data_IF_872733217221
#
_entry.id   IF_872733217221
#
_cell.length_a   1.000
_cell.length_b   1.000
_cell.length_c   1.000
_cell.angle_alpha   90.00
_cell.angle_beta   90.00
_cell.angle_gamma   90.00
#
_symmetry.space_group_name_H-M   'P 1'
#
loop_
_entity.id
_entity.type
_entity.pdbx_description
1 polymer ?
#
# COMPACT_ATOMS: atom_id res chain seq x y z
N UNK A 1 -19.21 -6.55 -3.64
CA UNK A 1 -19.01 -6.24 -2.42
C UNK A 1 -18.47 -4.84 -2.21
N UNK A 2 -18.84 -3.90 -1.00
CA UNK A 2 -18.89 -2.50 -1.46
C UNK A 2 -18.13 -2.03 0.14
N UNK A 3 -17.24 -2.86 0.51
CA UNK A 3 -16.77 -2.58 2.05
C UNK A 3 -15.30 -3.28 1.82
N UNK A 4 -14.37 -2.10 1.83
CA UNK A 4 -12.62 -2.34 1.90
C UNK A 4 -12.61 -3.31 2.85
N UNK A 5 -13.24 -3.02 4.24
CA UNK A 5 -12.57 -3.40 5.34
C UNK A 5 -13.95 -4.44 5.92
N UNK A 6 -13.71 -6.05 6.21
CA UNK A 6 -14.40 -7.10 7.09
C UNK A 6 -14.89 -6.75 8.19
N UNK A 7 -13.65 -6.17 9.26
CA UNK A 7 -14.38 -5.97 10.48
C UNK A 7 -14.93 -4.73 10.93
N UNK A 8 -15.48 -3.72 10.09
CA UNK A 8 -15.95 -2.28 9.76
C UNK A 8 -17.25 -2.43 9.78
N UNK A 9 -18.30 -1.72 10.51
CA UNK A 9 -19.62 -1.97 10.30
C UNK A 9 -20.22 -0.83 10.62
N UNK A 10 -21.49 -0.70 10.24
CA UNK A 10 -21.87 0.51 10.68
C UNK A 10 -22.85 0.99 11.62
N UNK A 11 -22.78 -0.34 13.00
CA UNK A 11 -23.08 0.22 14.44
C UNK A 11 -21.66 0.54 15.06
N UNK A 12 -20.38 0.69 14.31
CA UNK A 12 -19.48 1.22 14.97
C UNK A 12 -19.49 2.99 14.86
N UNK A 13 -19.19 3.35 16.28
CA UNK A 13 -19.02 4.81 16.33
C UNK A 13 -18.27 5.15 15.75
N UNK A 14 -16.86 4.54 15.50
CA UNK A 14 -15.93 5.42 14.11
C UNK A 14 -15.76 5.08 12.89
N UNK A 15 -17.54 4.06 12.28
CA UNK A 15 -17.61 3.30 11.40
C UNK A 15 -17.26 4.90 10.06
N UNK A 16 -17.95 6.02 10.28
CA UNK A 16 -18.42 6.84 9.47
C UNK A 16 -16.48 7.49 9.01
N UNK A 17 -15.67 7.44 10.05
CA UNK A 17 -14.48 8.26 10.11
C UNK A 17 -13.29 7.73 9.70
N UNK A 18 -13.38 6.14 9.71
CA UNK A 18 -13.15 4.89 9.12
C UNK A 18 -13.05 4.95 7.41
N UNK A 19 -14.45 5.01 7.14
CA UNK A 19 -14.80 4.85 5.86
C UNK A 19 -13.97 6.09 4.83
N UNK A 20 -14.65 6.98 5.76
CA UNK A 20 -14.51 8.41 5.11
C UNK A 20 -12.34 8.62 4.48
N UNK A 21 -11.77 8.13 5.70
CA UNK A 21 -10.57 8.51 5.44
C UNK A 21 -9.86 6.77 4.74
N UNK A 22 -10.65 6.06 4.52
CA UNK A 22 -10.23 4.53 3.54
C UNK A 22 -10.63 5.20 2.17
N UNK A 23 -11.42 5.93 1.69
CA UNK A 23 -11.48 6.78 0.48
C UNK A 23 -10.50 7.52 -0.07
N UNK A 24 -9.36 8.19 1.12
CA UNK A 24 -8.73 9.31 0.36
C UNK A 24 -7.37 8.71 0.09
N UNK A 25 -6.79 8.79 -0.84
CA UNK A 25 -5.46 8.58 -1.93
C UNK A 25 -4.85 9.73 -1.65
N UNK A 26 -3.19 9.54 -1.35
CA UNK A 26 -2.42 10.38 -1.44
C UNK A 26 -1.91 10.70 -3.37
N UNK A 27 -1.59 11.59 -3.86
CA UNK A 27 -0.56 11.68 -4.81
C UNK A 27 -0.24 10.44 -5.45
N UNK A 28 0.56 9.98 -4.32
CA UNK A 28 1.32 9.00 -5.01
C UNK A 28 0.83 7.80 -4.88
N UNK A 29 -0.37 7.56 -4.86
CA UNK A 29 -1.50 6.57 -5.09
C UNK A 29 -1.81 5.73 -3.59
N UNK A 30 -0.88 6.21 -2.57
CA UNK A 30 -1.02 5.53 -1.34
C UNK A 30 -2.23 5.89 -0.38
N UNK A 31 -2.85 5.02 0.31
CA UNK A 31 -4.26 5.38 1.11
C UNK A 31 -3.89 6.12 2.29
N UNK A 32 -4.62 7.07 2.42
CA UNK A 32 -4.62 8.12 4.17
C UNK A 32 -4.32 6.69 5.25
N UNK A 33 -5.24 5.71 5.25
CA UNK A 33 -5.15 4.79 6.24
C UNK A 33 -5.29 3.16 5.51
N UNK A 34 -4.03 2.50 6.48
CA UNK A 34 -4.11 1.18 5.76
C UNK A 34 -4.43 0.18 6.63
N UNK A 35 -4.60 -1.20 6.50
CA UNK A 35 -4.82 -2.25 7.28
C UNK A 35 -3.49 -2.75 7.64
N UNK A 36 -3.59 -3.68 8.49
CA UNK A 36 -2.48 -4.45 8.77
C UNK A 36 -2.01 -6.13 7.98
N UNK A 37 -1.61 -6.29 7.48
CA UNK A 37 -1.16 -7.59 7.20
C UNK A 37 -1.22 -8.84 7.73
N UNK A 38 -2.11 -9.98 7.36
CA UNK A 38 -2.45 -11.18 8.36
C UNK A 38 -2.56 -12.42 7.41
N UNK A 39 -1.95 -13.38 8.52
CA UNK A 39 -1.93 -15.00 7.49
C UNK A 39 -2.20 -16.18 7.98
N UNK A 40 -2.21 -15.60 9.67
CA UNK A 40 -2.79 -16.69 11.26
C UNK A 40 -3.90 -16.79 11.42
N UNK A 41 -5.23 -17.76 11.48
CA UNK A 41 -6.15 -18.00 12.22
C UNK A 41 -6.45 -18.52 13.37
N UNK A 42 -7.43 -18.47 14.62
CA UNK A 42 -7.78 -19.13 14.93
C UNK A 42 -8.62 -19.78 14.66
N UNK A 43 -9.54 -19.14 14.18
CA UNK A 43 -10.88 -19.85 13.15
C UNK A 43 -10.51 -20.02 11.96
N UNK A 44 -10.73 -21.28 10.85
CA UNK A 44 -10.52 -21.18 9.69
C UNK A 44 -11.03 -19.99 8.45
N UNK A 45 -10.37 -19.73 7.62
CA UNK A 45 -10.53 -18.77 6.99
C UNK A 45 -10.94 -19.86 5.13
N UNK A 46 -12.16 -20.05 4.73
CA UNK A 46 -12.78 -20.81 3.72
C UNK A 46 -13.46 -19.91 2.67
N UNK A 47 -12.87 -20.44 1.88
CA UNK A 47 -13.56 -20.26 0.22
C UNK A 47 -13.62 -21.38 -0.30
N UNK A 48 -14.91 -22.00 -0.68
CA UNK A 48 -14.36 -23.08 -1.46
C UNK A 48 -16.05 -23.27 -2.14
N UNK A 49 -15.56 -23.49 -3.73
CA UNK A 49 -16.79 -24.00 -4.53
C UNK A 49 -16.69 -25.21 -4.75
N UNK A 50 -18.45 -25.75 -4.99
CA UNK A 50 -18.81 -26.86 -5.74
C UNK A 50 -19.82 -26.80 -7.07
N UNK A 51 -19.67 -27.45 -7.84
CA UNK A 51 -20.97 -27.76 -8.47
C UNK A 51 -22.17 -28.74 -8.42
N UNK A 52 -23.37 -27.91 -8.22
CA UNK A 52 -24.20 -28.72 -7.39
C UNK A 52 -24.30 -29.99 -8.59
N UNK A 53 -24.59 -31.24 -7.73
CA UNK A 53 -24.88 -32.68 -8.60
C UNK A 53 -26.48 -33.33 -8.05
N UNK A 54 -27.20 -31.91 -7.85
CA UNK A 54 -28.90 -32.28 -7.14
C UNK A 54 -28.74 -32.59 -5.36
N UNK A 55 -27.21 -32.64 -5.31
CA UNK A 55 -27.36 -32.73 -3.30
C UNK A 55 -27.65 -31.38 -2.68
N UNK A 56 -28.33 -32.14 -0.92
CA UNK A 56 -28.63 -30.77 -0.42
C UNK A 56 -27.20 -30.51 0.80
N UNK A 57 -26.43 -31.81 0.49
CA UNK A 57 -25.24 -31.85 1.44
C UNK A 57 -24.10 -31.56 1.17
N UNK A 58 -22.75 -30.73 1.73
CA UNK A 58 -21.99 -30.40 0.91
C UNK A 58 -20.81 -30.79 1.70
N UNK A 59 -19.28 -31.57 1.88
CA UNK A 59 -18.26 -31.55 2.73
C UNK A 59 -17.30 -31.03 2.38
N UNK A 60 -16.92 -29.88 3.30
CA UNK A 60 -15.81 -28.90 3.01
C UNK A 60 -14.59 -29.75 3.40
N UNK A 61 -13.47 -29.06 2.77
CA UNK A 61 -12.20 -29.43 2.95
C UNK A 61 -11.96 -29.71 4.95
N UNK A 62 -12.18 -28.57 5.67
CA UNK A 62 -12.02 -28.32 6.99
C UNK A 62 -12.96 -28.23 7.85
N UNK A 63 -13.24 -29.11 9.10
CA UNK A 63 -14.33 -28.62 9.74
C UNK A 63 -14.84 -27.09 10.08
N UNK A 64 -15.86 -26.84 10.31
CA UNK A 64 -16.12 -25.28 10.95
C UNK A 64 -17.32 -25.53 11.99
N UNK A 65 -17.05 -24.05 12.68
CA UNK A 65 -17.99 -24.22 13.76
C UNK A 65 -18.59 -22.73 13.38
N UNK A 66 -19.20 -22.13 12.65
CA UNK A 66 -19.61 -21.12 12.51
C UNK A 66 -20.25 -19.93 13.97
N UNK A 67 -19.66 -19.29 14.15
CA UNK A 67 -19.66 -17.91 15.14
C UNK A 67 -20.65 -16.71 14.70
N UNK A 68 -20.91 -16.11 16.03
CA UNK A 68 -21.05 -14.54 15.14
C UNK A 68 -19.86 -13.57 14.72
N UNK A 69 -18.75 -14.03 15.36
CA UNK A 69 -17.50 -13.26 14.92
C UNK A 69 -17.23 -14.01 13.68
N UNK A 70 -17.46 -15.20 13.52
CA UNK A 70 -16.79 -16.09 12.19
C UNK A 70 -17.76 -16.95 11.41
N UNK A 71 -19.42 -16.33 10.58
CA UNK A 71 -20.30 -16.38 10.38
C UNK A 71 -19.83 -17.30 8.77
N UNK A 72 -20.60 -18.23 8.62
CA UNK A 72 -20.45 -19.02 7.58
C UNK A 72 -21.68 -18.48 6.53
N UNK A 73 -21.29 -17.85 5.56
CA UNK A 73 -21.94 -17.28 4.45
C UNK A 73 -22.15 -18.41 3.09
N UNK A 74 -23.24 -18.83 2.59
CA UNK A 74 -23.65 -19.66 1.84
C UNK A 74 -23.95 -18.70 0.41
N UNK A 75 -23.41 -19.23 -0.74
CA UNK A 75 -24.11 -18.27 -2.32
C UNK A 75 -24.65 -19.61 -3.08
N UNK A 76 -25.57 -19.63 -3.48
CA UNK A 76 -26.10 -20.27 -4.78
C UNK A 76 -26.21 -19.12 -5.98
N UNK A 77 -25.17 -19.46 -7.55
CA UNK A 77 -25.00 -18.84 -8.45
C UNK A 77 -24.76 -17.15 -7.80
N UNK A 78 -24.44 -17.13 -6.52
CA UNK A 78 -24.06 -15.92 -6.57
C UNK A 78 -25.08 -15.36 -5.33
N UNK A 79 -26.21 -15.78 -5.50
CA UNK A 79 -26.82 -15.31 -4.48
C UNK A 79 -27.11 -15.52 -3.09
N UNK A 80 -27.15 -15.02 -1.76
CA UNK A 80 -26.65 -15.33 -0.81
C UNK A 80 -27.78 -16.39 -0.46
N UNK A 81 -27.48 -17.22 0.28
CA UNK A 81 -29.11 -18.37 1.10
C UNK A 81 -28.31 -18.84 2.74
N UNK A 82 -29.16 -19.42 3.51
CA UNK A 82 -29.38 -19.78 4.57
C UNK A 82 -29.10 -21.00 4.35
N UNK A 83 -27.97 -21.99 4.82
CA UNK A 83 -27.64 -22.97 5.65
C UNK A 83 -28.79 -23.70 6.56
N UNK A 84 -28.95 -24.76 6.49
CA UNK A 84 -30.08 -25.51 7.57
C UNK A 84 -29.30 -26.15 8.75
N UNK A 85 -27.87 -26.51 8.60
CA UNK A 85 -26.66 -26.67 9.73
C UNK A 85 -25.80 -27.24 9.51
N UNK A 86 -24.53 -27.28 10.49
CA UNK A 86 -23.16 -27.37 10.43
C UNK A 86 -22.91 -28.06 11.01
N UNK A 87 -22.50 -29.46 10.73
CA UNK A 87 -21.75 -30.70 11.23
C UNK A 87 -20.65 -30.81 11.15
N UNK A 88 -19.77 -30.51 11.97
CA UNK A 88 -17.98 -30.66 11.63
C UNK A 88 -17.55 -29.95 10.37
N UNK A 89 -17.07 -30.85 9.17
CA UNK A 89 -16.79 -30.10 8.08
C UNK A 89 -17.84 -30.48 6.65
N UNK A 90 -19.32 -30.90 7.62
CA UNK A 90 -20.71 -31.13 6.17
C UNK A 90 -21.49 -30.04 6.92
N UNK A 91 -22.03 -29.29 5.67
CA UNK A 91 -22.67 -28.23 5.35
C UNK A 91 -23.76 -28.76 5.03
N UNK A 92 -25.27 -28.76 5.09
CA UNK A 92 -26.73 -29.42 4.82
C UNK A 92 -27.30 -27.81 4.59
N UNK A 93 -27.88 -27.53 3.51
CA UNK A 93 -29.02 -26.68 2.76
C UNK A 93 -30.31 -27.27 3.04
N UNK A 94 -31.19 -25.88 3.51
CA UNK A 94 -32.47 -26.07 3.21
C UNK A 94 -33.38 -26.77 1.99
N UNK A 95 -33.01 -27.00 0.96
CA UNK A 95 -33.38 -27.35 -0.81
C UNK A 95 -31.89 -28.01 -1.44
N UNK A 96 -31.96 -28.77 -2.21
CA UNK A 96 -31.04 -29.23 -2.90
C UNK A 96 -31.09 -28.29 -3.84
N UNK A 97 -29.70 -27.42 -4.62
CA UNK A 97 -29.54 -26.40 -5.41
C UNK A 97 -29.71 -27.07 -6.46
N UNK A 98 -30.34 -26.49 -7.87
CA UNK A 98 -30.24 -26.86 -9.23
C UNK A 98 -28.92 -27.93 -9.41
N UNK A 99 -29.22 -28.93 -10.20
CA UNK A 99 -27.60 -29.33 -11.03
C UNK A 99 -27.20 -28.60 -11.88
N UNK A 100 -25.99 -28.36 -11.72
CA UNK A 100 -24.91 -27.48 -12.58
C UNK A 100 -25.24 -25.79 -11.95
N UNK A 101 -25.72 -25.55 -10.62
CA UNK A 101 -25.25 -24.16 -10.23
C UNK A 101 -24.35 -24.41 -9.22
N UNK A 102 -23.86 -23.44 -9.27
CA UNK A 102 -22.63 -23.46 -8.63
C UNK A 102 -22.19 -22.77 -6.66
N UNK A 103 -22.33 -23.78 -6.23
CA UNK A 103 -22.23 -23.51 -4.82
C UNK A 103 -21.14 -22.68 -3.77
N UNK A 104 -21.12 -21.45 -3.37
CA UNK A 104 -19.79 -21.49 -3.05
C UNK A 104 -20.33 -21.12 -1.31
N UNK A 105 -19.15 -21.59 -0.67
CA UNK A 105 -19.23 -21.26 0.91
C UNK A 105 -17.82 -20.59 1.23
N UNK A 106 -18.10 -19.57 2.10
CA UNK A 106 -17.59 -18.43 2.77
C UNK A 106 -17.72 -18.17 3.79
N UNK A 107 -16.26 -18.51 4.67
CA UNK A 107 -15.86 -17.95 5.92
C UNK A 107 -14.65 -17.13 6.07
N UNK A 108 -15.01 -15.62 6.69
CA UNK A 108 -13.97 -15.09 6.36
C UNK A 108 -12.11 -15.44 7.42
N UNK A 109 -12.90 -16.46 8.64
CA UNK A 109 -11.82 -16.68 9.30
C UNK A 109 -11.66 -15.63 10.61
N UNK A 110 -11.01 -16.12 11.75
CA UNK A 110 -10.89 -15.24 12.90
C UNK A 110 -9.54 -15.22 12.83
N UNK A 111 -8.98 -14.28 12.89
CA UNK A 111 -7.15 -14.11 12.68
C UNK A 111 -6.92 -14.02 14.33
N UNK A 112 -5.69 -14.79 14.11
CA UNK A 112 -5.16 -15.11 15.49
C UNK A 112 -4.48 -13.88 15.96
N UNK A 113 -4.77 -12.72 16.97
CA UNK A 113 -3.90 -11.75 17.30
C UNK A 113 -3.41 -12.02 18.48
N UNK A 114 -2.02 -10.69 18.83
CA UNK A 114 -1.41 -11.03 19.99
C UNK A 114 -2.07 -9.91 21.15
N UNK A 115 -1.61 -10.04 22.01
CA UNK A 115 -2.58 -9.47 24.04
C UNK A 115 -2.39 -7.26 23.37
N UNK A 116 -1.86 -7.11 22.36
CA UNK A 116 -2.41 -5.79 21.46
C UNK A 116 -3.26 -5.73 20.77
N UNK A 117 -3.86 -7.00 20.46
CA UNK A 117 -5.06 -6.87 19.62
C UNK A 117 -4.18 -6.36 18.06
N UNK A 118 -3.04 -6.90 17.93
CA UNK A 118 -2.69 -7.10 16.28
C UNK A 118 -2.44 -8.32 16.08
N UNK A 119 -2.72 -8.60 14.43
CA UNK A 119 -2.32 -9.91 13.89
C UNK A 119 -1.49 -10.37 13.94
N UNK A 120 -1.06 -11.90 14.56
CA UNK A 120 -0.15 -12.34 14.93
C UNK A 120 0.31 -12.92 13.01
N UNK A 121 1.41 -12.97 13.08
CA UNK A 121 2.28 -13.39 11.51
C UNK A 121 2.51 -15.21 11.60
N UNK A 122 2.35 -16.10 10.84
CA UNK A 122 2.78 -17.12 10.80
C UNK A 122 4.56 -16.87 10.89
N UNK A 123 4.81 -16.00 9.58
CA UNK A 123 6.16 -15.85 9.05
C UNK A 123 6.03 -16.74 8.12
N UNK A 124 6.93 -16.07 6.68
CA UNK A 124 7.77 -16.82 5.68
C UNK A 124 7.61 -15.98 4.42
N UNK A 125 7.26 -16.75 3.65
CA UNK A 125 7.47 -16.60 1.98
C UNK A 125 5.93 -16.41 1.46
N UNK A 126 5.50 -15.51 1.07
CA UNK A 126 3.87 -15.29 0.29
C UNK A 126 3.85 -15.41 -1.68
N UNK A 127 3.17 -15.70 -1.37
CA UNK A 127 3.09 -16.52 -3.09
C UNK A 127 2.00 -15.61 -3.63
N UNK A 128 1.93 -14.83 -4.66
CA UNK A 128 0.64 -14.86 -5.22
C UNK A 128 -0.31 -15.83 -6.03
N UNK A 129 -1.57 -16.46 -5.61
CA UNK A 129 -2.30 -16.98 -6.18
C UNK A 129 -2.36 -17.43 -7.43
N UNK A 130 -1.77 -18.14 -8.29
CA UNK A 130 -1.19 -18.47 -9.77
C UNK A 130 -1.98 -19.25 -10.81
N UNK A 131 -2.62 -19.42 -11.94
CA UNK A 131 -2.69 -20.70 -12.33
C UNK A 131 -2.40 -20.18 -13.95
N UNK A 132 -1.09 -21.45 -14.34
CA UNK A 132 -0.54 -21.08 -15.45
C UNK A 132 -1.93 -21.68 -16.77
N UNK A 133 -1.90 -21.62 -18.04
CA UNK A 133 -3.20 -22.03 -18.90
C UNK A 133 -2.83 -22.75 -19.26
N UNK A 134 -3.98 -23.98 -19.64
CA UNK A 134 -3.86 -25.33 -20.22
C UNK A 134 -4.70 -24.84 -21.61
N UNK A 135 -3.47 -25.13 -22.17
CA UNK A 135 -4.21 -25.48 -23.50
C UNK A 135 -5.15 -26.99 -24.38
N UNK A 136 -5.68 -27.70 -23.09
CA UNK A 136 -5.74 -29.17 -23.74
C UNK A 136 -4.38 -29.89 -24.09
N UNK A 137 -3.48 -29.52 -23.42
CA UNK A 137 -2.56 -30.70 -23.93
C UNK A 137 -1.73 -30.05 -25.55
N UNK A 138 -2.29 -29.16 -26.56
CA UNK A 138 -1.97 -28.77 -27.49
C UNK A 138 -0.88 -27.78 -27.56
N UNK A 139 0.63 -28.44 -27.93
CA UNK A 139 1.71 -27.30 -27.64
C UNK A 139 2.22 -26.40 -28.77
N UNK A 140 1.02 -26.66 -29.58
CA UNK A 140 0.90 -25.34 -30.58
C UNK A 140 0.53 -23.92 -30.09
N UNK A 141 -0.35 -24.17 -29.07
CA UNK A 141 -0.80 -22.89 -29.03
C UNK A 141 -0.21 -22.07 -27.90
N UNK A 142 -0.17 -21.14 -27.61
CA UNK A 142 0.94 -20.27 -27.01
C UNK A 142 -0.16 -18.66 -26.26
N UNK A 143 0.01 -18.51 -25.36
CA UNK A 143 -0.41 -17.31 -25.37
C UNK A 143 -0.45 -15.95 -25.47
N UNK A 144 -0.88 -14.88 -26.25
CA UNK A 144 -1.22 -13.95 -27.33
C UNK A 144 -1.70 -12.98 -26.05
N UNK A 145 -0.64 -11.47 -26.32
CA UNK A 145 -1.14 -10.24 -25.88
C UNK A 145 -0.46 -9.32 -26.43
N UNK A 146 -1.06 -8.49 -27.16
CA UNK A 146 -1.19 -6.97 -27.38
C UNK A 146 -2.30 -5.69 -27.06
N UNK A 147 -1.40 -4.85 -26.51
CA UNK A 147 -2.06 -3.44 -25.48
C UNK A 147 -2.55 -3.12 -26.85
N UNK A 148 -2.20 -2.40 -27.86
CA UNK A 148 -2.28 -1.90 -28.73
C UNK A 148 -2.94 -1.94 -29.75
N UNK A 149 -3.73 -3.52 -29.50
CA UNK A 149 -4.26 -3.73 -30.90
C UNK A 149 -5.90 -4.31 -30.29
N UNK A 150 -6.95 -4.36 -30.06
CA UNK A 150 -8.35 -3.93 -29.59
C UNK A 150 -8.71 -5.04 -30.39
N UNK A 151 -8.22 -6.31 -31.71
CA UNK A 151 -8.52 -7.06 -31.91
C UNK A 151 -8.13 -8.37 -30.82
N UNK A 152 -6.73 -8.17 -29.82
CA UNK A 152 -6.57 -9.12 -29.29
C UNK A 152 -6.79 -9.00 -27.56
N UNK A 153 -8.48 -9.29 -27.51
CA UNK A 153 -9.20 -9.05 -25.95
C UNK A 153 -8.45 -9.75 -24.65
N UNK A 154 -8.27 -9.40 -23.95
CA UNK A 154 -8.05 -9.85 -22.29
C UNK A 154 -8.99 -9.83 -21.53
N UNK A 155 -9.85 -10.29 -20.57
CA UNK A 155 -10.21 -10.07 -19.67
C UNK A 155 -10.70 -10.73 -18.54
N UNK A 156 -10.05 -10.53 -17.25
CA UNK A 156 -10.47 -11.71 -16.23
C UNK A 156 -11.50 -11.05 -15.20
N UNK A 157 -12.45 -12.19 -14.72
CA UNK A 157 -13.60 -11.64 -14.27
C UNK A 157 -14.02 -12.56 -12.56
N UNK A 158 -13.72 -11.86 -12.17
CA UNK A 158 -14.29 -11.98 -10.32
C UNK A 158 -15.51 -11.94 -9.74
N UNK A 159 -16.57 -12.93 -9.48
CA UNK A 159 -17.87 -12.49 -8.99
C UNK A 159 -18.82 -11.40 -9.73
N UNK A 160 -18.62 -11.54 -11.27
CA UNK A 160 -19.09 -10.96 -12.19
C UNK A 160 -18.44 -9.41 -12.83
N UNK A 161 -17.61 -9.29 -11.89
CA UNK A 161 -16.83 -7.75 -12.03
C UNK A 161 -15.21 -8.03 -12.45
N UNK A 162 -15.06 -7.04 -13.74
CA UNK A 162 -13.99 -7.13 -14.54
C UNK A 162 -12.77 -6.58 -13.54
N UNK A 163 -11.63 -7.49 -13.52
CA UNK A 163 -10.65 -6.89 -12.93
C UNK A 163 -10.01 -6.20 -14.19
N UNK A 164 -8.45 -5.13 -13.19
CA UNK A 164 -7.64 -4.20 -13.82
C UNK A 164 -6.63 -5.33 -14.27
N UNK A 165 -6.63 -5.12 -15.76
CA UNK A 165 -4.65 -5.87 -16.18
C UNK A 165 -3.70 -4.81 -15.71
N UNK A 166 -2.78 -5.02 -14.65
CA UNK A 166 -1.24 -4.64 -14.38
C UNK A 166 -0.58 -4.40 -16.08
N UNK A 167 -0.46 -3.46 -16.14
CA UNK A 167 0.60 -2.90 -17.70
C UNK A 167 2.50 -3.44 -16.81
N UNK A 168 2.48 -4.67 -17.17
CA UNK A 168 3.63 -4.92 -16.79
C UNK A 168 4.40 -4.69 -17.92
N UNK A 169 5.85 -4.68 -17.95
CA UNK A 169 7.13 -3.90 -19.28
C UNK A 169 7.26 -5.85 -19.61
N UNK A 170 7.18 -6.32 -20.48
CA UNK A 170 8.04 -7.50 -20.64
C UNK A 170 9.40 -8.22 -20.53
N UNK A 171 10.51 -6.91 -20.45
CA UNK A 171 11.42 -6.85 -19.38
C UNK A 171 11.82 -6.63 -18.12
N UNK A 172 10.38 -6.05 -17.55
CA UNK A 172 10.22 -6.71 -16.25
C UNK A 172 10.21 -7.85 -15.57
N UNK A 173 9.56 -8.53 -16.47
CA UNK A 173 9.13 -9.62 -16.56
C UNK A 173 10.21 -10.81 -16.38
N UNK A 174 11.67 -10.45 -17.10
CA UNK A 174 12.63 -11.12 -16.96
C UNK A 174 13.84 -10.97 -16.22
N UNK A 175 13.57 -9.13 -15.51
CA UNK A 175 14.78 -8.50 -14.66
C UNK A 175 14.44 -8.91 -13.50
N UNK A 176 13.42 -9.38 -12.74
CA UNK A 176 13.15 -9.83 -11.83
C UNK A 176 13.47 -11.32 -11.18
N UNK A 177 14.56 -11.40 -10.65
CA UNK A 177 14.80 -12.86 -9.80
C UNK A 177 13.51 -13.33 -9.50
N UNK A 178 13.19 -13.02 -8.32
CA UNK A 178 11.70 -13.30 -7.86
C UNK A 178 10.23 -12.45 -8.51
N UNK A 179 9.51 -13.02 -9.10
CA UNK A 179 8.31 -12.79 -9.24
C UNK A 179 7.51 -12.26 -8.44
N UNK A 180 7.71 -12.22 -6.98
CA UNK A 180 7.13 -12.00 -6.06
C UNK A 180 7.16 -10.53 -5.60
N UNK A 181 8.31 -10.20 -5.87
CA UNK A 181 8.58 -8.58 -6.00
C UNK A 181 8.01 -7.74 -7.03
N UNK A 182 8.17 -8.18 -8.27
CA UNK A 182 7.77 -7.87 -9.48
C UNK A 182 6.17 -8.03 -8.89
N UNK A 183 5.49 -8.83 -8.53
CA UNK A 183 3.60 -8.97 -8.54
C UNK A 183 3.39 -8.28 -7.30
N UNK A 184 4.06 -7.92 -6.00
CA UNK A 184 4.21 -6.68 -5.22
C UNK A 184 3.99 -5.31 -5.57
N UNK A 185 4.89 -4.82 -6.19
CA UNK A 185 5.02 -3.42 -7.20
C UNK A 185 3.30 -3.57 -8.11
N UNK A 186 3.04 -4.70 -8.97
CA UNK A 186 1.95 -4.00 -9.86
C UNK A 186 0.22 -4.33 -9.27
N UNK A 187 0.71 -5.33 -8.42
CA UNK A 187 -0.61 -6.05 -7.75
C UNK A 187 -0.59 -5.66 -6.59
N UNK A 188 0.17 -5.51 -5.36
CA UNK A 188 0.03 -5.69 -4.14
C UNK A 188 -0.86 -5.96 -3.35
N UNK A 189 -1.93 -5.50 -2.31
CA UNK A 189 -3.22 -5.65 -2.00
C UNK A 189 -4.03 -5.00 -2.48
N UNK A 190 -4.26 -4.67 -3.86
CA UNK A 190 -5.04 -4.05 -4.19
C UNK A 190 -6.05 -5.87 -4.96
N UNK A 191 -7.87 -5.82 -4.73
CA UNK A 191 -8.44 -6.27 -4.70
C UNK A 191 -9.27 -6.61 -6.45
N UNK A 192 -8.61 -5.30 -7.09
CA UNK A 192 -8.98 -5.67 -8.44
C UNK A 192 -8.18 -5.24 -9.34
N UNK A 193 -6.65 -5.93 -9.09
CA UNK A 193 -5.53 -5.88 -10.21
C UNK A 193 -5.38 -7.61 -10.27
N UNK A 194 -5.02 -7.71 -11.51
CA UNK A 194 -4.29 -9.13 -11.92
C UNK A 194 -3.31 -8.99 -12.99
N UNK A 195 -2.18 -10.02 -13.26
CA UNK A 195 -1.10 -9.73 -14.09
C UNK A 195 -1.29 -11.14 -14.77
N UNK A 196 -0.72 -10.80 -16.04
CA UNK A 196 -0.34 -12.01 -17.14
C UNK A 196 0.92 -12.58 -17.15
N UNK A 197 1.93 -13.33 -17.17
CA UNK A 197 3.22 -13.08 -17.53
C UNK A 197 2.69 -13.66 -19.16
N UNK A 198 3.64 -13.11 -20.18
CA UNK A 198 3.34 -13.39 -21.11
C UNK A 198 4.05 -14.06 -21.69
N UNK A 199 5.21 -14.61 -21.31
CA UNK A 199 6.18 -15.62 -21.59
C UNK A 199 5.80 -17.04 -21.49
N UNK A 200 5.10 -17.37 -20.40
CA UNK A 200 4.30 -18.28 -19.77
C UNK A 200 2.76 -18.66 -19.59
N UNK A 201 2.32 -17.38 -19.81
CA UNK A 201 0.29 -17.46 -20.07
C UNK A 201 0.44 -17.74 -18.52
N UNK A 202 0.86 -17.16 -17.36
CA UNK A 202 0.74 -17.32 -16.18
C UNK A 202 -0.15 -16.97 -15.67
N UNK A 203 -1.37 -16.39 -15.00
CA UNK A 203 -2.10 -15.49 -14.60
C UNK A 203 -1.95 -15.50 -12.76
N UNK A 204 -1.66 -14.06 -12.38
CA UNK A 204 -1.40 -14.23 -10.91
C UNK A 204 -2.43 -12.84 -10.79
N UNK A 205 -3.36 -13.47 -9.92
CA UNK A 205 -4.28 -12.78 -8.84
C UNK A 205 -4.16 -12.41 -7.98
N UNK A 206 -5.00 -11.28 -7.22
CA UNK A 206 -4.35 -10.38 -5.48
C UNK A 206 -5.16 -12.11 -4.49
N UNK A 207 -4.50 -11.60 -3.49
CA UNK A 207 -4.55 -12.98 -2.38
C UNK A 207 -6.22 -13.50 -1.51
N UNK A 208 -6.65 -11.97 -1.97
CA UNK A 208 -8.21 -12.66 -1.69
C UNK A 208 -9.00 -13.10 -2.85
N UNK A 209 -8.27 -13.12 -3.95
CA UNK A 209 -8.83 -13.92 -4.85
C UNK A 209 -8.60 -15.29 -4.88
N UNK A 210 -7.61 -15.76 -3.98
CA UNK A 210 -7.15 -17.51 -3.43
C UNK A 210 -7.86 -18.22 -3.76
N UNK A 211 -8.04 -19.21 -4.53
CA UNK A 211 -8.90 -20.47 -4.20
C UNK A 211 -10.38 -19.94 -4.86
N UNK A 212 -10.80 -18.65 -6.02
CA UNK A 212 -12.23 -18.13 -6.34
C UNK A 212 -11.50 -18.70 -7.74
N UNK A 213 -13.16 -19.40 -8.51
CA UNK A 213 -13.08 -19.37 -9.57
C UNK A 213 -13.36 -18.01 -10.03
N UNK A 214 -12.72 -17.87 -11.37
CA UNK A 214 -12.16 -16.91 -12.04
C UNK A 214 -12.89 -17.26 -13.71
N UNK A 215 -13.22 -16.29 -14.15
CA UNK A 215 -13.47 -16.61 -15.79
C UNK A 215 -12.61 -15.53 -16.75
N UNK A 216 -11.86 -16.23 -17.63
CA UNK A 216 -10.91 -15.88 -18.06
C UNK A 216 -11.32 -15.88 -19.85
N UNK A 217 -11.09 -14.39 -20.76
CA UNK A 217 -11.34 -14.14 -21.55
C UNK A 217 -9.72 -13.97 -22.21
N UNK A 218 -9.40 -14.30 -23.35
CA UNK A 218 -7.97 -14.24 -23.87
C UNK A 218 -7.96 -15.02 -25.42
N UNK A 219 -6.72 -14.22 -25.74
CA UNK A 219 -6.32 -14.88 -27.09
C UNK A 219 -4.68 -15.66 -27.26
N UNK A 220 -5.16 -16.95 -28.27
CA UNK A 220 -3.99 -18.38 -28.14
C UNK A 220 -3.74 -17.87 -29.16
N UNK A 221 -2.07 -17.96 -29.69
CA UNK A 221 -1.53 -17.80 -30.75
C UNK A 221 -1.21 -19.42 -30.62
N UNK A 222 -2.00 -20.29 -32.58
CA UNK A 222 -1.90 -21.21 -33.03
C UNK A 222 -0.40 -21.07 -34.10
N UNK A 223 0.95 -21.73 -33.06
CA UNK A 223 2.16 -21.78 -33.89
C UNK A 223 2.00 -22.47 -34.85
N UNK A 224 1.37 -23.46 -35.53
CA UNK A 224 0.79 -24.37 -36.38
C UNK A 224 0.33 -23.79 -37.79
N UNK A 225 -0.48 -22.79 -38.17
CA UNK A 225 -1.01 -22.19 -39.09
C UNK A 225 -0.88 -20.32 -39.01
N UNK A 226 -0.44 -20.24 -37.50
CA UNK A 226 -0.64 -18.39 -38.03
C UNK A 226 -1.78 -18.10 -37.00
N UNK A 227 -2.86 -18.55 -36.76
CA UNK A 227 -4.21 -18.54 -36.36
C UNK A 227 -4.07 -17.79 -35.10
N UNK A 228 -5.16 -16.75 -34.94
CA UNK A 228 -5.16 -16.09 -33.42
C UNK A 228 -6.41 -16.67 -33.40
N UNK A 229 -6.99 -17.19 -31.84
CA UNK A 229 -7.98 -17.84 -31.28
C UNK A 229 -8.27 -17.24 -30.29
N UNK A 230 -9.73 -16.92 -30.17
CA UNK A 230 -10.42 -16.21 -28.48
C UNK A 230 -10.72 -17.65 -27.75
N UNK A 231 -10.50 -17.61 -26.80
CA UNK A 231 -10.61 -18.43 -25.58
C UNK A 231 -11.18 -18.30 -24.67
N UNK A 232 -11.93 -19.00 -24.09
CA UNK A 232 -12.99 -18.20 -22.65
C UNK A 232 -12.74 -19.80 -21.79
N UNK A 233 -12.40 -19.51 -20.85
CA UNK A 233 -12.55 -20.60 -19.59
C UNK A 233 -12.59 -20.12 -18.49
N UNK A 234 -12.75 -21.33 -17.21
CA UNK A 234 -13.07 -20.87 -15.98
C UNK A 234 -11.80 -21.42 -15.33
N UNK A 235 -11.08 -20.85 -14.82
CA UNK A 235 -9.46 -20.87 -14.27
C UNK A 235 -10.11 -21.04 -12.29
N UNK A 236 -8.99 -21.34 -11.77
CA UNK A 236 -9.09 -21.87 -10.10
C UNK A 236 -7.57 -21.44 -9.64
N UNK A 237 -7.13 -20.22 -9.39
CA UNK A 237 -6.02 -19.12 -8.71
C UNK A 237 -5.55 -20.01 -7.53
N UNK A 238 -4.39 -20.78 -7.46
CA UNK A 238 -4.15 -21.73 -6.22
C UNK A 238 -3.09 -20.94 -5.60
N UNK A 239 -2.29 -20.66 -4.30
CA UNK A 239 -1.67 -20.56 -3.09
C UNK A 239 -1.33 -21.56 -2.23
N UNK A 240 -0.31 -22.25 -1.50
CA UNK A 240 -0.43 -22.40 -0.26
C UNK A 240 0.19 -21.39 1.06
N UNK A 241 0.41 -20.50 0.57
CA UNK A 241 0.92 -18.86 1.31
C UNK A 241 0.32 -18.04 0.79
N UNK A 242 -0.28 -17.03 2.03
CA UNK A 242 -1.65 -15.72 1.00
C UNK A 242 -0.94 -14.94 2.39
N UNK A 243 -0.88 -13.75 2.17
CA UNK A 243 -1.12 -12.72 3.06
C UNK A 243 -2.75 -11.80 2.88
N UNK A 244 -3.30 -11.75 3.77
CA UNK A 244 -4.19 -10.88 3.64
C UNK A 244 -4.60 -9.28 4.45
N UNK A 245 -5.41 -8.64 3.90
CA UNK A 245 -4.97 -6.68 4.25
C UNK A 245 -6.57 -6.37 3.94
N UNK A 246 -7.54 -7.12 4.13
CA UNK A 246 -8.91 -6.81 3.77
C UNK A 246 -9.56 -6.50 5.58
N UNK A 247 -8.53 -6.11 6.60
CA UNK A 247 -9.15 -6.03 7.85
C UNK A 247 -8.26 -4.35 8.32
N UNK A 248 -8.86 -3.30 9.30
CA UNK A 248 -8.36 -2.91 9.78
C UNK A 248 -7.89 -2.89 11.37
N UNK A 249 -8.19 -3.77 12.05
CA UNK A 249 -7.79 -3.93 13.51
C UNK A 249 -8.13 -2.74 14.08
N UNK A 250 -9.37 -2.41 14.52
CA UNK A 250 -9.97 -0.82 15.27
C UNK A 250 -9.16 -1.18 16.29
N UNK A 251 -9.15 -2.54 17.37
CA UNK A 251 -8.92 -2.60 18.57
C UNK A 251 -7.33 -2.47 18.87
N UNK A 252 -6.23 -2.82 17.94
CA UNK A 252 -5.05 -2.37 18.20
C UNK A 252 -4.27 -1.43 18.13
N UNK A 253 -3.76 -1.55 19.23
CA UNK A 253 -2.41 -0.69 20.02
C UNK A 253 -1.29 -0.53 18.77
N UNK A 254 -1.78 1.15 18.57
CA UNK A 254 -0.95 1.80 17.59
C UNK A 254 0.58 2.02 18.27
N UNK A 255 1.50 1.61 17.64
CA UNK A 255 2.92 1.56 17.63
C UNK A 255 3.09 3.05 17.61
N UNK A 256 4.14 4.00 17.87
CA UNK A 256 5.19 5.15 18.05
C UNK A 256 5.38 5.41 16.26
N UNK A 257 5.82 4.27 15.73
CA UNK A 257 6.11 4.48 14.02
C UNK A 257 4.86 4.40 13.60
N UNK A 258 3.99 3.81 13.53
CA UNK A 258 2.22 3.86 13.06
C UNK A 258 1.86 5.18 13.32
N UNK A 259 2.04 5.88 14.54
CA UNK A 259 1.35 7.28 15.15
C UNK A 259 2.41 7.96 13.82
N UNK A 260 3.52 8.43 13.42
CA UNK A 260 4.52 8.67 12.72
C UNK A 260 4.16 8.91 11.15
N UNK A 261 3.82 7.68 10.74
CA UNK A 261 3.37 7.73 9.11
C UNK A 261 2.25 8.07 8.88
N UNK A 262 1.00 7.84 10.35
CA UNK A 262 -0.12 8.15 10.00
C UNK A 262 -0.07 10.21 9.81
N UNK A 263 0.66 10.96 10.85
CA UNK A 263 0.79 11.84 10.62
C UNK A 263 1.73 12.35 9.74
N UNK A 264 2.61 11.75 9.19
CA UNK A 264 3.77 12.54 8.19
C UNK A 264 2.47 12.05 6.66
N UNK A 265 1.27 10.98 6.64
CA UNK A 265 0.45 11.35 5.88
C UNK A 265 -0.93 12.42 5.78
N UNK A 266 -1.07 12.40 6.57
CA UNK A 266 -1.56 13.92 7.01
C UNK A 266 -1.17 15.07 6.61
N UNK A 267 0.18 15.29 7.13
CA UNK A 267 0.97 16.49 6.80
C UNK A 267 0.60 16.22 4.72
N UNK A 268 1.22 15.30 4.44
CA UNK A 268 1.29 15.25 2.76
C UNK A 268 -0.15 15.82 2.36
N UNK A 269 -1.54 15.39 3.02
CA UNK A 269 -2.92 15.73 2.42
C UNK A 269 -2.94 17.17 2.42
N UNK A 270 -2.53 17.68 3.91
CA UNK A 270 -2.75 19.07 3.84
C UNK A 270 -1.76 20.15 3.00
N UNK A 271 -0.36 19.68 2.88
CA UNK A 271 -0.05 20.15 1.45
C UNK A 271 -0.22 19.90 -0.04
N UNK A 272 -0.93 19.22 -0.34
CA UNK A 272 -2.25 18.41 -1.96
C UNK A 272 -3.38 19.31 -1.60
N UNK A 273 -3.76 19.88 -0.31
CA UNK A 273 -5.12 20.65 -0.29
C UNK A 273 -5.04 22.19 -0.13
N UNK A 274 -4.05 22.33 0.25
CA UNK A 274 -3.81 24.17 0.54
C UNK A 274 -2.55 24.57 0.06
N UNK A 275 -1.85 23.82 -0.85
CA UNK A 275 -0.55 24.74 -1.94
C UNK A 275 -0.34 23.51 -2.85
N UNK A 276 0.35 24.30 -3.66
CA UNK A 276 0.53 23.44 -4.62
C UNK A 276 2.17 23.21 -4.76
N UNK A 277 2.99 23.59 -3.78
CA UNK A 277 3.91 22.78 -3.37
C UNK A 277 3.98 21.66 -2.58
N UNK A 278 5.06 20.93 -3.62
CA UNK A 278 5.43 19.44 -2.59
C UNK A 278 5.66 19.59 -1.35
N UNK A 279 5.26 18.76 -0.84
CA UNK A 279 5.62 18.32 0.23
C UNK A 279 7.38 18.42 0.88
N UNK A 280 7.82 18.74 1.58
CA UNK A 280 9.31 18.77 1.90
C UNK A 280 9.77 16.83 2.17
N UNK A 281 10.20 16.16 1.40
CA UNK A 281 10.78 15.06 2.03
C UNK A 281 12.05 15.21 2.22
N UNK A 282 12.56 14.12 2.76
CA UNK A 282 14.21 14.34 3.26
C UNK A 282 14.81 14.38 2.35
N UNK A 283 14.75 14.78 1.15
CA UNK A 283 15.56 15.70 -0.05
C UNK A 283 15.10 16.55 -0.77
N UNK A 284 15.91 17.43 -1.33
CA UNK A 284 15.04 18.21 -2.63
C UNK A 284 15.61 18.65 -3.13
N UNK A 285 15.79 18.77 -4.70
CA UNK A 285 16.20 19.57 -5.57
C UNK A 285 15.67 20.77 -6.05
N UNK A 286 16.49 22.15 -6.07
CA UNK A 286 15.59 23.16 -5.94
C UNK A 286 15.94 24.02 -7.17
N UNK A 287 15.83 24.09 -8.33
CA UNK A 287 15.98 24.79 -9.18
C UNK A 287 15.65 26.22 -9.56
N UNK A 288 16.37 27.11 -9.59
CA UNK A 288 15.79 28.95 -9.51
C UNK A 288 16.72 29.67 -10.51
N UNK A 289 15.83 30.49 -11.48
CA UNK A 289 16.84 31.28 -12.24
C UNK A 289 16.73 32.54 -11.65
N UNK A 290 18.15 32.79 -11.68
CA UNK A 290 18.57 34.49 -10.86
C UNK A 290 18.43 35.69 -12.15
N UNK A 291 17.35 36.66 -11.39
CA UNK A 291 17.57 37.72 -12.15
C UNK A 291 18.83 38.70 -11.43
N UNK A 292 19.09 39.29 -12.10
CA UNK A 292 20.58 40.89 -11.96
C UNK A 292 20.57 41.24 -10.20
N UNK A 293 21.56 40.83 -9.94
CA UNK A 293 21.83 41.39 -8.82
C UNK A 293 21.28 40.60 -7.93
N UNK A 294 20.37 39.18 -7.66
CA UNK A 294 19.98 38.55 -6.93
C UNK A 294 21.04 37.48 -6.15
N UNK A 295 21.37 37.49 -4.66
CA UNK A 295 22.07 37.42 -4.19
C UNK A 295 21.34 36.19 -2.99
N UNK A 296 19.74 36.56 -2.78
CA UNK A 296 19.25 36.09 -1.44
C UNK A 296 18.12 34.63 -2.44
N UNK A 297 18.22 33.55 -2.30
CA UNK A 297 17.60 32.31 -2.85
C UNK A 297 16.48 31.72 -1.33
N UNK A 298 15.53 31.56 -1.66
CA UNK A 298 14.65 30.80 -0.12
C UNK A 298 14.19 29.42 -1.12
N UNK A 299 14.59 28.65 -0.44
CA UNK A 299 14.10 27.18 -1.05
C UNK A 299 12.72 26.75 -0.21
N UNK A 300 12.43 25.38 -0.85
CA UNK A 300 11.06 24.99 -0.66
C UNK A 300 11.37 23.93 0.27
N UNK A 301 12.49 23.52 0.83
CA UNK A 301 13.09 22.50 2.10
C UNK A 301 13.53 23.45 3.06
N UNK A 302 13.05 22.30 4.41
CA UNK A 302 14.13 23.08 5.62
C UNK A 302 15.32 22.01 5.33
N UNK A 303 16.61 23.27 5.71
CA UNK A 303 18.02 22.20 5.52
C UNK A 303 18.91 22.42 7.28
N UNK A 304 19.60 21.79 7.51
CA UNK A 304 20.11 21.96 8.79
C UNK A 304 21.42 23.33 8.72
N UNK A 305 21.22 24.00 9.21
CA UNK A 305 21.92 25.36 9.25
C UNK A 305 23.24 25.44 9.42
N UNK A 306 23.69 24.04 9.69
CA UNK A 306 25.13 24.14 9.68
C UNK A 306 25.53 23.58 7.99
N UNK A 307 24.86 23.86 7.63
CA UNK A 307 24.89 23.41 5.62
C UNK A 307 25.65 22.35 5.34
N UNK A 308 25.79 21.18 6.19
CA UNK A 308 26.53 19.88 5.79
C UNK A 308 26.04 18.86 4.94
N UNK A 309 24.97 19.31 4.75
CA UNK A 309 24.03 18.16 3.56
C UNK A 309 23.71 18.93 2.01
N UNK A 310 23.81 20.29 2.68
CA UNK A 310 23.31 21.23 1.19
C UNK A 310 24.10 21.36 0.57
N UNK A 311 24.09 21.40 -0.71
CA UNK A 311 25.07 21.52 -2.13
C UNK A 311 24.59 22.20 -2.73
N UNK A 312 25.35 23.66 -3.09
CA UNK A 312 24.48 24.88 -3.63
C UNK A 312 25.47 24.63 -4.91
N UNK A 313 24.96 24.73 -6.27
CA UNK A 313 25.73 25.11 -7.24
C UNK A 313 25.53 26.32 -8.31
N UNK A 314 25.91 26.81 -9.14
CA UNK A 314 25.83 28.36 -9.79
C UNK A 314 26.47 27.88 -11.44
N UNK A 315 25.23 27.35 -12.60
CA UNK A 315 25.85 27.19 -13.71
C UNK A 315 26.96 25.50 -13.42
N UNK A 316 26.40 24.95 -13.10
CA UNK A 316 27.26 23.55 -12.62
C UNK A 316 27.93 23.53 -11.56
N UNK A 317 28.69 24.82 -11.19
CA UNK A 317 30.03 24.96 -10.40
C UNK A 317 29.24 24.57 -9.08
N UNK A 318 29.73 23.92 -8.00
CA UNK A 318 29.54 23.64 -6.85
C UNK A 318 29.97 24.99 -5.89
N UNK A 319 29.33 25.53 -5.21
CA UNK A 319 29.60 26.59 -4.09
C UNK A 319 30.19 25.62 -2.96
N UNK A 320 31.06 27.05 -2.25
CA UNK A 320 31.79 26.03 -0.62
C UNK A 320 31.75 27.38 0.32
N UNK A 321 30.73 26.52 1.56
CA UNK A 321 30.31 27.19 2.37
C UNK A 321 31.72 27.35 3.36
N UNK A 322 33.04 26.40 2.91
CA UNK A 322 34.35 26.86 3.55
C UNK A 322 34.95 28.07 3.20
N UNK A 323 34.53 27.95 1.87
CA UNK A 323 35.45 28.97 1.38
C UNK A 323 34.57 30.41 1.24
N UNK A 324 33.79 30.72 2.03
CA UNK A 324 32.81 31.67 2.14
C UNK A 324 32.11 32.48 0.90
N UNK A 325 31.77 31.35 -0.25
CA UNK A 325 30.98 31.27 -1.28
C UNK A 325 29.92 31.74 -1.49
N UNK A 326 29.08 31.43 0.38
CA UNK A 326 27.50 31.63 0.38
C UNK A 326 27.70 31.45 1.59
N UNK A 327 26.79 31.82 2.35
CA UNK A 327 26.21 31.79 3.57
C UNK A 327 24.73 31.45 3.75
N UNK A 328 24.32 30.67 5.07
CA UNK A 328 22.96 30.42 5.64
C UNK A 328 22.43 31.18 6.04
N UNK A 329 21.09 31.96 6.18
CA UNK A 329 20.50 32.75 6.71
C UNK A 329 19.70 32.08 7.67
N UNK A 330 18.86 31.06 7.14
CA UNK A 330 18.23 30.36 8.45
C UNK A 330 18.01 29.14 7.33
N UNK A 331 17.40 27.89 7.95
CA UNK A 331 17.05 26.58 7.80
C UNK A 331 16.26 26.87 5.83
N UNK A 332 16.32 27.94 5.09
CA UNK A 332 15.40 28.05 4.22
C UNK A 332 16.49 28.74 3.09
N UNK A 333 16.82 29.51 3.97
CA UNK A 333 17.55 30.51 2.47
C UNK A 333 18.90 31.11 2.99
N UNK A 334 19.48 30.68 1.48
CA UNK A 334 20.68 30.89 1.11
C UNK A 334 21.09 32.17 0.97
N UNK A 335 22.57 33.23 1.02
CA UNK A 335 22.86 34.04 0.50
C UNK A 335 24.08 33.75 -0.50
N UNK A 336 23.90 33.83 -1.26
CA UNK A 336 25.19 33.99 -2.09
C UNK A 336 26.44 35.23 -2.11
N UNK A 337 27.86 35.37 -1.45
CA UNK A 337 28.92 35.90 -1.47
C UNK A 337 28.73 37.06 -2.71
N UNK A 338 28.33 36.65 -4.17
CA UNK A 338 28.60 37.48 -5.24
C UNK A 338 27.22 37.45 -5.98
N UNK A 339 26.79 38.69 -6.43
CA UNK A 339 25.72 39.01 -7.07
C UNK A 339 25.60 37.89 -8.26
N UNK A 340 24.46 37.42 -8.58
CA UNK A 340 24.38 36.92 -10.10
C UNK A 340 23.70 37.69 -11.27
N UNK A 341 24.14 37.36 -12.34
CA UNK A 341 23.56 37.80 -13.75
C UNK A 341 22.14 37.55 -14.15
N UNK A 342 21.36 37.73 -15.00
CA UNK A 342 20.23 37.41 -15.30
C UNK A 342 20.40 36.23 -15.96
N UNK A 343 19.46 34.81 -15.45
CA UNK A 343 19.46 33.92 -16.72
C UNK A 343 20.36 32.76 -15.60
N UNK A 344 21.43 32.77 -15.18
CA UNK A 344 22.24 32.43 -14.50
C UNK A 344 21.35 30.94 -13.58
N UNK A 345 21.73 29.71 -13.61
CA UNK A 345 21.00 28.80 -12.87
C UNK A 345 21.86 28.47 -11.65
N UNK A 346 20.72 28.45 -10.69
CA UNK A 346 21.31 27.95 -9.47
C UNK A 346 19.97 26.38 -8.62
N UNK A 347 21.02 25.59 -8.15
CA UNK A 347 20.75 24.75 -7.81
C UNK A 347 20.50 24.37 -6.39
N UNK A 348 20.11 24.22 -6.00
CA UNK A 348 20.09 23.31 -3.86
C UNK A 348 19.81 21.87 -3.88
N UNK A 349 20.53 21.12 -3.66
CA UNK A 349 20.25 20.23 -3.41
C UNK A 349 20.61 19.75 -2.25
N UNK A 350 19.47 18.54 -1.72
CA UNK A 350 20.08 18.31 0.11
C UNK A 350 19.52 17.14 -0.33
N UNK A 351 20.11 16.30 1.01
CA UNK A 351 19.01 14.72 1.07
C UNK A 351 20.17 14.26 2.70
N UNK A 352 19.04 14.40 3.31
CA UNK A 352 19.33 14.25 4.06
C UNK A 352 19.04 12.14 4.38
N UNK A 353 20.60 11.97 5.27
CA UNK A 353 21.21 10.34 4.70
C UNK A 353 21.23 9.97 6.02
N UNK A 354 20.90 10.56 7.27
CA UNK A 354 20.03 10.26 8.91
C UNK A 354 19.05 10.25 9.23
N UNK A 355 18.85 9.68 10.25
CA UNK A 355 17.43 10.15 11.01
C UNK A 355 18.82 10.95 11.93
N UNK A 356 18.04 11.73 13.37
CA UNK A 356 18.34 12.60 14.21
C UNK A 356 18.79 11.68 15.57
N UNK A 357 17.22 10.33 15.18
CA UNK A 357 17.87 9.68 16.19
C UNK A 357 18.20 8.06 16.18
N UNK A 358 19.06 7.89 17.16
CA UNK A 358 20.07 6.70 17.09
C UNK A 358 19.76 5.26 16.48
N UNK A 359 18.25 5.06 16.90
CA UNK A 359 17.53 3.88 16.67
C UNK A 359 16.42 3.93 15.50
N UNK A 360 16.86 4.48 14.89
CA UNK A 360 16.02 4.75 13.36
C UNK A 360 16.45 4.41 12.49
N UNK A 361 16.77 2.81 11.83
CA UNK A 361 17.27 2.39 11.04
C UNK A 361 16.76 2.96 9.12
N UNK A 362 17.75 3.41 8.28
CA UNK A 362 17.56 3.64 7.01
C UNK A 362 16.88 2.44 6.58
N UNK A 363 16.86 1.32 6.37
CA UNK A 363 15.95 0.09 5.82
C UNK A 363 14.47 -0.17 6.61
N UNK A 364 14.12 0.66 7.69
CA UNK A 364 12.84 0.63 8.48
C UNK A 364 11.82 1.30 7.78
N UNK A 365 10.79 0.24 7.50
CA UNK A 365 9.91 0.88 6.76
C UNK A 365 9.34 2.49 7.01
N UNK A 366 9.11 2.74 8.35
CA UNK A 366 8.61 3.93 8.88
C UNK A 366 9.82 5.01 8.56
N UNK A 367 10.96 4.98 8.10
CA UNK A 367 12.44 5.68 7.79
C UNK A 367 11.51 6.88 7.21
N UNK A 368 11.50 6.46 6.01
CA UNK A 368 10.90 8.02 5.08
C UNK A 368 9.55 9.06 5.78
N UNK A 369 9.16 7.90 6.64
CA UNK A 369 7.97 8.99 7.27
C UNK A 369 8.83 9.70 8.29
N UNK A 370 9.67 9.21 9.29
CA UNK A 370 10.30 9.90 10.62
C UNK A 370 11.36 10.72 9.74
N UNK A 371 12.20 10.81 8.66
CA UNK A 371 12.66 12.11 8.23
C UNK A 371 12.17 12.96 7.81
N UNK A 372 11.01 13.14 7.04
CA UNK A 372 10.06 13.75 6.44
C UNK A 372 10.05 14.64 7.54
N UNK A 373 9.02 13.73 8.88
CA UNK A 373 8.79 14.76 9.80
C UNK A 373 10.10 15.84 10.90
N UNK A 374 11.28 14.90 10.76
CA UNK A 374 12.10 15.78 11.22
C UNK A 374 12.69 17.28 10.27
N UNK A 375 12.35 17.25 9.41
CA UNK A 375 12.46 18.31 8.53
C UNK A 375 11.11 19.62 8.51
N UNK A 376 10.31 19.50 9.55
CA UNK A 376 9.39 20.58 10.09
C UNK A 376 9.51 20.91 11.47
N UNK A 377 9.00 22.13 11.32
CA UNK A 377 8.84 22.94 12.90
C UNK A 377 8.18 23.59 12.94
N UNK A 378 7.65 24.06 14.03
CA UNK A 378 6.56 25.24 14.37
C UNK A 378 7.37 26.23 15.82
N UNK A 379 6.78 27.48 15.12
CA UNK A 379 7.43 28.68 16.28
C UNK A 379 6.54 28.54 17.90
N UNK A 380 6.81 28.21 18.66
CA UNK A 380 6.34 28.09 20.12
C UNK A 380 6.58 29.68 20.97
N UNK A 381 5.54 29.19 21.64
CA UNK A 381 6.15 31.18 22.59
C UNK A 381 7.94 30.93 23.40
N UNK A 382 8.20 29.81 23.37
CA UNK A 382 9.69 29.47 23.66
C UNK A 382 11.10 29.16 22.48
N UNK A 383 10.24 29.88 21.66
CA UNK A 383 10.92 29.70 20.23
C UNK A 383 10.89 28.54 19.52
N UNK A 384 11.55 28.34 18.32
CA UNK A 384 11.40 27.00 17.55
C UNK A 384 11.56 25.51 18.07
N UNK A 385 10.65 25.09 17.83
CA UNK A 385 10.02 23.68 18.21
C UNK A 385 10.07 22.58 17.00
N UNK A 386 10.95 21.38 16.97
CA UNK A 386 10.64 20.26 16.23
C UNK A 386 9.22 19.97 16.06
N UNK A 387 8.51 19.49 14.93
CA UNK A 387 7.37 18.70 14.69
C UNK A 387 7.49 17.26 15.83
N UNK A 388 9.03 16.64 15.46
CA UNK A 388 9.31 15.09 16.08
C UNK A 388 10.02 15.41 17.01
N UNK A 389 9.73 14.90 18.08
CA UNK A 389 11.28 14.86 19.07
C UNK A 389 11.49 13.63 20.00
N UNK A 390 12.13 13.29 20.57
CA UNK A 390 12.44 11.70 20.73
C UNK A 390 11.74 11.75 22.33
N UNK A 391 11.68 10.14 22.71
CA UNK A 391 11.30 9.56 24.12
C UNK A 391 12.64 10.33 25.31
N UNK A 392 13.21 9.84 24.77
CA UNK A 392 14.67 9.82 26.11
C UNK A 392 15.26 11.08 25.69
N UNK A 393 15.49 11.99 26.45
CA UNK A 393 16.39 13.32 25.91
C UNK A 393 17.28 12.82 27.37
N UNK A 394 18.85 12.06 26.55
CA UNK A 394 19.96 12.77 27.18
C UNK A 394 20.90 13.66 26.14
N UNK A 395 21.39 14.84 26.59
CA UNK A 395 21.77 15.73 25.90
C UNK A 395 22.17 15.12 24.70
N UNK A 396 23.50 14.09 24.35
CA UNK A 396 23.43 12.92 23.03
C UNK A 396 23.15 11.95 22.42
N UNK A 397 21.63 11.35 23.30
CA UNK A 397 21.30 10.19 22.42
C UNK A 397 19.62 10.35 22.27
N UNK A 398 18.54 11.33 21.55
CA UNK A 398 17.52 10.88 21.42
C UNK A 398 17.14 9.65 20.86
N UNK A 399 16.32 8.94 21.66
CA UNK A 399 15.43 7.98 21.20
C UNK A 399 13.98 8.20 20.44
N UNK A 400 14.10 7.55 19.71
CA UNK A 400 12.26 7.47 19.04
C UNK A 400 11.80 6.67 19.67
N UNK A 401 12.27 5.32 19.64
CA UNK A 401 11.63 4.38 20.38
C UNK A 401 10.48 4.32 19.54
N UNK A 402 10.36 3.53 17.85
CA UNK A 402 9.78 3.32 17.07
C UNK A 402 8.35 1.82 17.16
N UNK A 403 9.20 1.01 18.01
CA UNK A 403 8.17 -0.20 17.94
C UNK A 403 7.55 -0.05 19.56
N UNK A 404 7.60 0.99 20.18
CA UNK A 404 6.75 1.22 21.40
C UNK A 404 5.25 1.89 21.38
N UNK A 405 4.68 1.09 22.15
CA UNK A 405 2.73 1.90 21.86
C UNK A 405 3.28 3.37 22.49
N UNK A 406 2.59 4.28 21.73
CA UNK A 406 2.10 5.66 22.42
C UNK A 406 1.48 5.66 23.56
N UNK A 407 1.94 6.81 24.54
CA UNK A 407 0.77 6.70 26.13
C UNK A 407 0.07 7.40 25.25
N UNK A 408 -1.31 7.76 26.09
CA UNK A 408 -2.06 9.41 25.61
C UNK A 408 -1.21 10.72 25.67
N UNK A 409 -0.40 10.45 26.79
CA UNK A 409 0.18 12.09 27.07
C UNK A 409 1.14 12.75 25.33
N UNK A 410 1.73 11.16 24.54
CA UNK A 410 2.89 11.39 23.51
C UNK A 410 1.74 11.18 22.40
N UNK A 411 1.24 11.01 22.37
CA UNK A 411 -0.29 11.31 21.44
C UNK A 411 -0.92 12.30 21.55
N UNK A 412 -1.45 13.21 22.70
CA UNK A 412 -1.57 13.81 22.73
C UNK A 412 -0.79 15.35 22.15
N UNK A 413 0.36 14.88 22.73
CA UNK A 413 2.00 15.78 22.78
C UNK A 413 1.84 16.14 21.21
N UNK A 414 2.23 15.22 20.57
CA UNK A 414 2.48 14.98 19.19
C UNK A 414 1.14 15.41 18.13
N UNK A 415 -0.06 15.34 18.35
CA UNK A 415 -1.29 15.75 17.86
C UNK A 415 -1.60 17.44 18.05
N UNK A 416 -1.00 18.03 19.48
CA UNK A 416 -0.92 19.23 19.64
C UNK A 416 0.46 19.99 18.66
N UNK A 417 1.09 19.14 18.72
CA UNK A 417 2.52 20.07 17.54
C UNK A 417 2.08 19.86 15.92
N UNK A 418 1.35 18.99 15.81
CA UNK A 418 0.90 19.04 14.27
C UNK A 418 -0.21 19.82 14.35
N UNK A 419 -1.39 20.42 15.04
CA UNK A 419 -2.02 21.51 15.24
C UNK A 419 -1.35 22.82 15.23
N UNK A 420 -0.54 22.97 15.66
CA UNK A 420 0.67 24.48 15.64
C UNK A 420 1.25 24.38 14.61
N UNK A 421 1.71 23.51 13.92
CA UNK A 421 2.30 22.93 12.51
C UNK A 421 1.22 23.85 11.39
N UNK A 422 0.22 22.78 11.33
CA UNK A 422 -0.72 23.19 10.36
C UNK A 422 -1.40 24.24 10.47
N UNK A 423 -1.28 24.97 11.55
CA UNK A 423 -1.81 26.34 11.84
C UNK A 423 -0.77 27.30 10.89
N UNK A 424 0.35 27.11 11.40
CA UNK A 424 1.39 28.54 11.31
C UNK A 424 1.52 28.26 9.42
N UNK A 425 1.29 26.57 9.00
CA UNK A 425 1.72 27.16 7.75
C UNK A 425 0.70 27.49 6.75
N UNK A 426 -0.38 26.78 7.18
CA UNK A 426 -1.74 26.83 6.04
C UNK A 426 -2.49 27.88 6.25
N UNK A 427 -2.57 28.31 7.47
CA UNK A 427 -3.23 29.69 8.34
C UNK A 427 -2.85 30.59 7.69
N UNK A 428 -3.11 31.48 6.57
CA UNK A 428 -2.84 32.34 6.21
C UNK A 428 -3.65 33.72 7.17
#
# INVERSE_FOLDING_TARGET
MGKRWVDIHAGQWFYNEIMEATNYYLEDGEPLVAGMTYDKFDSPRIYEEFQAAGQATFTLPEAVTPTGDNPLYVFIDGVKTIYKSVNGNTVELYAAPKVGSTVSFFMPGKPALDADGRPVSAGGVYYYPSYTLNFGGNANLEYYYNPFDMKYLEYLYAFGRALKRANVQAAEWTSYADKQELLKKYIGYRDDIYAVDPNTGTVYVPYSLNNVSLQFVYTAHDKSNGSYKLMKGTLKATSSSVSYNDRFFPDAKMTRAEGIAFLDRLRQSFYQRFTDAEPPKGSFHDIQIAYTGQKVFRVNGAFNTDGTDLVVRVDAAILSKAKGEYTIIDDRTVLLAQPLKDGQVVEFIFAKNRSKFSDVSNTAWYYPHVIALEMEYYNAEAGRRWLLTGRVATEDDALLVPDAFMTRAEAVSLLNRFRHWGIQKFKL
#
